data_IF_247798974053
#
_entry.id   IF_247798974053
#
_cell.length_a   1.000
_cell.length_b   1.000
_cell.length_c   1.000
_cell.angle_alpha   90.00
_cell.angle_beta   90.00
_cell.angle_gamma   90.00
#
_symmetry.space_group_name_H-M   'P 1'
#
loop_
_entity.id
_entity.type
_entity.pdbx_description
1 polymer ?
#
# COMPACT_ATOMS: atom_id res chain seq x y z
N UNK A 1 22.85 21.98 53.02
CA UNK A 1 23.58 20.39 52.49
C UNK A 1 24.30 19.89 53.07
N UNK A 2 23.94 18.58 54.29
CA UNK A 2 24.44 18.18 54.51
C UNK A 2 26.02 17.16 53.61
N UNK A 3 26.96 17.61 54.40
CA UNK A 3 27.77 16.58 53.69
C UNK A 3 27.54 15.51 53.15
N UNK A 4 27.07 14.77 53.96
CA UNK A 4 26.26 13.14 53.75
C UNK A 4 25.05 13.15 52.88
N UNK A 5 24.26 14.38 52.48
CA UNK A 5 23.77 14.33 51.12
C UNK A 5 24.79 14.22 49.79
N UNK A 6 25.54 15.21 50.17
CA UNK A 6 26.81 15.82 49.10
C UNK A 6 27.35 13.86 48.40
N UNK A 7 27.84 13.02 49.56
CA UNK A 7 28.56 11.64 49.35
C UNK A 7 27.14 10.83 48.59
N UNK A 8 26.00 11.64 48.68
CA UNK A 8 25.49 10.68 48.26
C UNK A 8 24.79 10.79 47.14
N UNK A 9 24.36 11.64 46.89
CA UNK A 9 24.55 12.50 45.49
C UNK A 9 25.59 11.92 44.28
N UNK A 10 26.60 12.64 44.66
CA UNK A 10 27.71 11.87 44.01
C UNK A 10 27.74 10.67 43.78
N UNK A 11 27.56 9.58 44.75
CA UNK A 11 27.89 7.65 44.11
C UNK A 11 26.55 7.81 43.25
N UNK A 12 25.29 8.53 44.08
CA UNK A 12 24.36 7.99 42.78
C UNK A 12 24.57 8.61 41.02
N UNK A 13 25.73 10.03 40.73
CA UNK A 13 25.64 10.14 39.77
C UNK A 13 26.90 8.78 39.27
N UNK A 14 27.40 8.92 39.88
CA UNK A 14 28.55 7.95 39.78
C UNK A 14 27.66 6.49 38.77
N UNK A 15 26.94 6.15 39.82
CA UNK A 15 25.97 5.06 39.64
C UNK A 15 25.68 4.76 38.09
N UNK A 16 24.76 5.84 38.04
CA UNK A 16 23.64 5.88 36.51
C UNK A 16 25.26 6.85 35.45
N UNK A 17 26.11 7.02 35.27
CA UNK A 17 27.27 7.28 34.47
C UNK A 17 27.98 5.80 34.24
N UNK A 18 27.82 4.83 34.55
CA UNK A 18 28.30 3.32 34.60
C UNK A 18 26.88 2.68 34.04
N UNK A 19 25.80 2.56 34.88
CA UNK A 19 24.31 1.91 33.74
C UNK A 19 24.74 2.48 32.44
N UNK A 20 24.66 4.05 31.99
CA UNK A 20 24.74 4.63 30.88
C UNK A 20 25.83 4.15 29.93
N UNK A 21 26.90 3.71 30.21
CA UNK A 21 28.22 3.11 29.64
C UNK A 21 27.42 1.93 29.28
N UNK A 22 27.02 0.74 30.21
CA UNK A 22 26.33 -0.51 29.83
C UNK A 22 25.30 -0.34 29.13
N UNK A 23 24.24 0.63 28.94
CA UNK A 23 23.10 0.67 28.08
C UNK A 23 23.45 1.11 26.88
N UNK A 24 25.14 1.76 26.52
CA UNK A 24 25.87 2.02 25.25
C UNK A 24 25.77 1.07 24.16
N UNK A 25 26.22 -0.51 25.22
CA UNK A 25 26.63 -1.62 24.73
C UNK A 25 25.68 -2.39 23.76
N UNK A 26 24.08 -1.46 24.08
CA UNK A 26 22.93 -1.95 23.63
C UNK A 26 22.93 -2.09 21.85
N UNK A 27 23.94 -0.77 21.34
CA UNK A 27 23.74 -0.77 20.07
C UNK A 27 25.13 -1.67 19.64
N UNK A 28 25.31 -2.28 19.99
CA UNK A 28 26.63 -3.25 19.34
C UNK A 28 26.31 -3.97 18.21
N UNK A 29 26.90 -3.93 17.38
CA UNK A 29 26.33 -4.79 16.11
C UNK A 29 26.28 -6.49 16.65
N UNK A 30 27.21 -6.90 17.14
CA UNK A 30 26.98 -8.37 17.92
C UNK A 30 25.76 -8.79 19.09
N UNK A 31 24.81 -9.56 18.37
CA UNK A 31 23.52 -9.98 19.47
C UNK A 31 24.11 -10.82 20.62
N UNK A 32 25.47 -11.09 20.80
CA UNK A 32 26.14 -11.60 21.78
C UNK A 32 26.38 -10.58 23.07
N UNK A 33 27.10 -9.71 22.44
CA UNK A 33 27.16 -8.58 23.29
C UNK A 33 26.10 -7.68 23.79
N UNK A 34 24.88 -7.52 23.17
CA UNK A 34 23.85 -6.88 23.75
C UNK A 34 23.47 -7.72 25.10
N UNK A 35 23.13 -8.91 24.56
CA UNK A 35 22.74 -9.48 25.60
C UNK A 35 23.77 -10.03 27.02
N UNK A 36 25.06 -9.83 26.70
CA UNK A 36 25.71 -9.41 27.89
C UNK A 36 25.73 -8.30 28.79
N UNK A 37 25.33 -7.42 27.65
CA UNK A 37 25.31 -5.87 28.59
C UNK A 37 24.49 -5.77 28.96
N UNK A 38 22.85 -6.26 28.18
CA UNK A 38 21.47 -6.69 29.50
C UNK A 38 21.60 -7.43 30.85
N UNK A 39 22.57 -8.56 30.58
CA UNK A 39 22.25 -9.34 31.92
C UNK A 39 23.28 -8.30 32.80
N UNK A 40 24.53 -7.51 32.50
CA UNK A 40 25.24 -6.93 33.09
C UNK A 40 24.53 -6.01 33.89
N UNK A 41 23.66 -4.81 33.07
CA UNK A 41 23.43 -3.76 33.56
C UNK A 41 21.99 -4.11 34.60
N UNK A 42 20.92 -5.46 34.43
CA UNK A 42 20.35 -5.92 34.98
C UNK A 42 20.90 -6.17 36.63
N UNK A 43 21.84 -7.24 36.67
CA UNK A 43 22.90 -7.12 38.10
C UNK A 43 23.36 -6.29 38.57
N UNK A 44 24.29 -5.08 37.82
CA UNK A 44 23.94 -3.53 38.42
C UNK A 44 22.99 -3.39 38.86
N UNK A 45 22.03 -2.43 38.16
CA UNK A 45 20.83 -2.18 38.56
C UNK A 45 20.25 -2.73 40.32
N UNK A 46 19.91 -4.20 40.15
CA UNK A 46 19.65 -4.84 41.18
C UNK A 46 20.44 -4.67 42.80
N UNK A 47 21.66 -4.60 42.44
CA UNK A 47 22.69 -4.14 43.16
C UNK A 47 22.75 -2.71 44.16
N UNK A 48 22.15 -2.03 43.03
CA UNK A 48 22.49 -0.66 43.78
C UNK A 48 21.46 0.13 43.98
N UNK A 49 20.06 -0.34 43.40
CA UNK A 49 18.74 0.31 43.19
C UNK A 49 17.39 -0.94 43.60
N UNK A 50 18.11 -1.85 43.86
CA UNK A 50 17.27 -3.00 44.06
C UNK A 50 16.49 -4.04 42.70
N UNK A 51 16.09 -3.27 41.87
CA UNK A 51 15.38 -4.06 40.67
C UNK A 51 16.10 -2.74 39.69
N UNK A 52 16.02 -3.66 38.23
CA UNK A 52 16.28 -2.95 36.93
C UNK A 52 15.55 -1.49 36.70
N UNK A 53 14.46 -1.72 36.77
CA UNK A 53 13.20 -0.95 36.63
C UNK A 53 13.73 0.26 37.35
N UNK A 54 13.77 -0.06 38.67
CA UNK A 54 14.36 1.69 39.67
C UNK A 54 15.56 2.14 39.06
N UNK A 55 16.52 1.53 38.37
CA UNK A 55 18.04 2.00 37.92
C UNK A 55 17.62 2.92 36.57
N UNK A 56 16.96 2.37 35.89
CA UNK A 56 16.77 2.72 34.56
C UNK A 56 15.78 4.10 35.06
N UNK A 57 14.04 4.54 35.44
CA UNK A 57 13.90 5.21 36.08
C UNK A 57 14.60 6.11 36.51
N UNK A 58 15.70 6.03 37.45
CA UNK A 58 16.63 6.93 37.98
C UNK A 58 17.74 7.45 37.09
N UNK A 59 17.89 6.66 35.39
CA UNK A 59 18.68 7.25 34.59
C UNK A 59 17.60 8.02 33.75
N UNK A 60 16.66 8.05 33.94
CA UNK A 60 15.04 8.73 33.01
C UNK A 60 14.96 10.19 33.73
N UNK A 61 14.88 9.69 35.15
CA UNK A 61 14.86 11.06 35.73
C UNK A 61 16.04 12.19 35.30
N UNK A 62 17.01 11.66 35.62
CA UNK A 62 18.71 12.50 35.35
C UNK A 62 18.59 13.08 33.70
N UNK A 63 18.83 11.89 32.82
CA UNK A 63 18.29 12.56 31.51
C UNK A 63 17.21 13.68 31.44
N UNK A 64 16.05 13.76 32.28
CA UNK A 64 15.04 14.46 31.77
C UNK A 64 14.98 16.45 32.73
N UNK A 65 16.08 16.13 33.61
CA UNK A 65 16.41 17.23 34.55
C UNK A 65 17.97 17.80 33.66
N UNK A 66 18.71 17.02 32.68
CA UNK A 66 19.98 17.73 31.91
C UNK A 66 19.15 18.16 30.80
N UNK A 67 18.23 18.26 30.20
CA UNK A 67 17.47 18.50 29.09
C UNK A 67 16.33 18.91 29.06
N UNK A 68 16.29 20.32 29.60
CA UNK A 68 14.92 20.99 30.15
C UNK A 68 14.32 20.88 28.79
N UNK A 69 13.32 20.69 27.96
CA UNK A 69 12.38 21.20 27.20
C UNK A 69 12.52 20.22 25.94
N UNK A 70 13.75 19.97 25.16
CA UNK A 70 13.65 19.10 24.32
C UNK A 70 13.25 17.46 23.78
N UNK A 71 12.55 17.57 22.89
CA UNK A 71 11.33 16.33 22.34
C UNK A 71 12.04 15.01 22.44
N UNK A 72 13.46 15.18 22.48
CA UNK A 72 14.53 14.14 21.89
C UNK A 72 14.85 13.47 23.89
N UNK A 73 15.01 14.55 24.64
CA UNK A 73 14.99 14.04 25.54
C UNK A 73 14.00 13.12 26.53
N UNK A 74 12.72 13.69 26.40
CA UNK A 74 11.33 13.05 26.18
C UNK A 74 11.15 11.93 25.81
N UNK A 75 11.73 12.02 24.48
CA UNK A 75 11.57 10.20 24.20
C UNK A 75 12.36 9.12 24.72
N UNK A 76 13.93 9.58 25.05
CA UNK A 76 14.60 8.90 25.33
C UNK A 76 14.24 8.81 26.88
N UNK A 77 13.69 9.67 27.44
CA UNK A 77 13.39 9.03 28.92
C UNK A 77 12.09 8.16 29.17
N UNK A 78 11.61 8.35 28.29
CA UNK A 78 10.23 7.34 28.16
C UNK A 78 10.73 6.09 27.46
N UNK A 79 11.66 6.37 26.43
CA UNK A 79 12.15 4.63 26.32
C UNK A 79 12.90 3.77 27.14
N UNK A 80 13.64 4.57 28.24
CA UNK A 80 14.13 4.11 29.24
C UNK A 80 13.30 3.26 30.31
N UNK A 81 12.11 3.88 30.34
CA UNK A 81 11.01 3.43 31.36
C UNK A 81 10.57 2.35 30.91
N UNK A 82 10.25 2.61 29.80
CA UNK A 82 9.61 1.26 29.03
C UNK A 82 10.63 -0.06 28.71
N UNK A 83 11.68 0.38 28.71
CA UNK A 83 12.64 -0.66 29.09
C UNK A 83 12.78 -1.04 30.38
N UNK A 84 12.96 0.02 31.43
CA UNK A 84 12.67 -0.95 32.95
C UNK A 84 11.56 -1.61 33.26
N UNK A 85 10.32 -1.59 32.39
CA UNK A 85 8.91 -2.15 32.51
C UNK A 85 9.25 -3.19 31.37
N UNK A 86 10.03 -3.84 30.38
CA UNK A 86 10.06 -4.74 29.64
C UNK A 86 11.58 -4.87 29.49
N UNK A 87 12.62 -5.68 30.24
CA UNK A 87 13.95 -5.33 30.20
C UNK A 87 14.08 -6.06 28.55
N UNK A 88 15.19 -5.42 27.83
CA UNK A 88 14.95 -6.22 26.52
C UNK A 88 14.42 -5.70 25.24
N UNK A 89 13.44 -4.64 26.10
CA UNK A 89 12.88 -3.92 25.02
C UNK A 89 13.21 -2.68 23.91
N UNK A 90 14.67 -2.57 23.93
CA UNK A 90 15.41 -1.32 23.07
C UNK A 90 16.38 -2.36 22.27
N UNK A 91 17.11 -3.35 22.76
CA UNK A 91 17.77 -3.87 21.92
C UNK A 91 16.73 -4.74 21.26
N UNK A 92 15.69 -5.45 21.30
CA UNK A 92 14.46 -6.07 20.46
C UNK A 92 14.49 -4.94 19.10
N UNK A 93 13.99 -3.85 19.53
CA UNK A 93 13.58 -2.45 18.66
C UNK A 93 14.79 -2.36 17.97
N UNK A 94 16.23 -2.47 18.41
CA UNK A 94 17.22 -2.34 17.23
C UNK A 94 17.53 -3.25 16.56
N UNK A 95 17.05 -4.50 17.16
CA UNK A 95 16.95 -5.52 15.81
C UNK A 95 15.92 -5.55 15.16
N UNK A 96 15.11 -5.70 14.96
CA UNK A 96 14.11 -5.47 14.53
C UNK A 96 14.05 -4.23 13.33
N UNK A 97 14.37 -3.04 13.88
CA UNK A 97 15.07 -1.85 13.06
C UNK A 97 16.38 -2.64 11.79
N UNK A 98 17.29 -2.97 12.63
CA UNK A 98 18.63 -3.57 11.72
C UNK A 98 17.98 -4.63 10.45
N UNK A 99 17.33 -5.08 11.06
CA UNK A 99 16.38 -6.11 10.24
C UNK A 99 16.02 -5.90 9.11
N UNK A 100 15.16 -4.82 9.37
CA UNK A 100 14.35 -3.69 8.20
C UNK A 100 15.06 -3.36 7.24
N UNK A 101 16.44 -2.49 7.72
CA UNK A 101 16.98 -1.78 7.15
C UNK A 101 17.94 -2.92 6.00
N UNK A 102 18.72 -4.08 6.32
CA UNK A 102 18.82 -5.03 5.84
C UNK A 102 18.08 -5.92 5.18
N UNK A 103 17.05 -6.11 4.99
CA UNK A 103 15.62 -6.13 4.39
C UNK A 103 15.89 -5.19 2.98
N UNK A 104 15.53 -3.99 3.32
CA UNK A 104 15.10 -2.70 2.89
C UNK A 104 16.95 -2.56 1.62
N UNK A 105 17.55 -2.65 1.94
CA UNK A 105 19.41 -2.98 1.10
C UNK A 105 19.09 -3.98 0.56
N UNK A 106 18.52 -5.35 0.73
CA UNK A 106 18.04 -6.54 -0.21
C UNK A 106 17.76 -6.28 -1.05
N UNK A 107 16.16 -5.53 -0.44
CA UNK A 107 15.14 -4.58 -1.83
C UNK A 107 16.00 -4.03 -2.83
N UNK A 108 16.84 -3.24 -2.19
CA UNK A 108 17.37 -1.65 -3.07
C UNK A 108 18.62 -2.90 -3.95
N UNK A 109 19.03 -3.51 -3.64
CA UNK A 109 19.96 -4.35 -4.42
C UNK A 109 19.39 -5.30 -5.44
N UNK A 110 18.29 -5.88 -5.48
CA UNK A 110 17.37 -6.44 -6.12
C UNK A 110 16.98 -6.00 -7.47
N UNK A 111 16.31 -4.42 -6.62
CA UNK A 111 15.94 -3.49 -7.65
C UNK A 111 16.98 -2.97 -8.80
N UNK A 112 18.57 -3.07 -8.23
CA UNK A 112 19.36 -2.25 -8.59
C UNK A 112 19.84 -3.29 -9.80
N UNK A 113 19.35 -4.38 -9.59
CA UNK A 113 20.20 -5.51 -10.18
C UNK A 113 19.14 -6.07 -11.37
N UNK A 114 17.83 -5.60 -11.13
CA UNK A 114 16.52 -5.51 -12.05
C UNK A 114 16.73 -5.02 -13.69
N UNK A 115 17.14 -3.33 -13.16
CA UNK A 115 17.39 -2.25 -13.85
C UNK A 115 18.76 -1.99 -14.90
N UNK A 116 19.68 -2.86 -14.01
CA UNK A 116 21.26 -3.17 -14.66
C UNK A 116 22.02 -2.07 -14.11
N UNK A 117 22.28 -0.75 -12.94
CA UNK A 117 22.46 -0.40 -12.23
C UNK A 117 21.78 1.16 -11.63
N UNK A 118 22.53 1.56 -10.74
CA UNK A 118 21.53 2.98 -10.22
C UNK A 118 21.34 3.98 -10.94
N UNK A 119 21.91 4.58 -12.07
CA UNK A 119 21.45 5.43 -12.79
C UNK A 119 20.31 5.12 -13.97
N UNK A 120 20.61 3.31 -14.09
CA UNK A 120 19.32 2.89 -14.88
C UNK A 120 17.94 2.82 -14.21
N UNK A 121 17.85 2.63 -12.73
CA UNK A 121 16.74 2.59 -11.77
C UNK A 121 16.13 4.44 -12.04
N UNK A 122 17.05 5.18 -11.67
CA UNK A 122 16.59 6.75 -11.26
C UNK A 122 16.48 7.13 -12.97
N UNK A 123 17.22 6.90 -14.04
CA UNK A 123 16.56 6.95 -15.97
C UNK A 123 14.94 7.06 -15.82
N UNK A 124 14.35 8.25 -16.50
CA UNK A 124 13.05 7.42 -17.06
C UNK A 124 13.13 5.86 -17.94
N UNK A 125 12.21 5.12 -17.76
CA UNK A 125 12.10 3.92 -18.49
C UNK A 125 11.43 4.72 -19.86
N UNK A 126 11.44 3.29 -20.75
CA UNK A 126 10.93 3.68 -22.32
C UNK A 126 9.43 3.81 -22.02
N UNK A 127 8.70 3.50 -21.01
CA UNK A 127 7.62 3.68 -21.19
C UNK A 127 6.93 5.25 -20.35
N UNK A 128 8.02 5.55 -19.39
CA UNK A 128 7.79 6.84 -19.10
C UNK A 128 8.23 8.04 -19.98
N UNK A 129 9.14 8.34 -20.84
CA UNK A 129 9.51 8.72 -21.59
C UNK A 129 8.54 9.09 -22.64
N UNK A 130 7.71 8.35 -23.08
CA UNK A 130 6.37 8.88 -23.82
C UNK A 130 5.85 9.82 -23.44
N UNK A 131 5.55 9.61 -22.26
CA UNK A 131 4.88 10.86 -21.56
C UNK A 131 5.38 11.85 -21.12
N UNK A 132 6.86 11.78 -20.89
CA UNK A 132 7.70 12.93 -21.01
C UNK A 132 7.33 13.73 -22.37
N UNK A 133 8.32 12.99 -23.49
CA UNK A 133 8.00 13.78 -24.42
C UNK A 133 6.85 14.53 -24.94
N UNK A 134 5.79 13.71 -24.41
CA UNK A 134 4.69 14.38 -25.06
C UNK A 134 4.17 15.58 -24.49
N UNK A 135 4.03 15.40 -23.24
CA UNK A 135 4.29 17.09 -22.64
C UNK A 135 5.21 18.29 -22.36
N UNK A 136 6.26 17.81 -22.89
CA UNK A 136 7.42 18.90 -22.76
C UNK A 136 7.30 20.15 -22.89
N UNK A 137 6.18 20.57 -24.04
CA UNK A 137 5.95 21.29 -24.26
C UNK A 137 5.09 22.57 -23.35
N UNK A 138 4.81 21.96 -22.65
CA UNK A 138 3.64 22.79 -21.30
C UNK A 138 4.89 23.42 -20.10
N UNK A 139 5.57 22.53 -20.27
CA UNK A 139 6.83 23.41 -19.18
C UNK A 139 7.23 24.40 -19.93
N UNK A 140 7.80 25.36 -18.52
CA UNK A 140 8.34 26.36 -18.74
C UNK A 140 9.52 27.14 -19.33
N UNK A 141 9.84 28.00 -19.83
CA UNK A 141 10.51 28.32 -20.67
C UNK A 141 12.25 28.27 -20.25
N UNK A 142 12.78 27.50 -20.28
CA UNK A 142 14.40 26.91 -19.81
C UNK A 142 14.40 25.42 -18.66
N UNK A 143 12.81 24.81 -18.78
CA UNK A 143 12.65 23.78 -18.36
C UNK A 143 12.53 22.34 -18.60
N UNK A 144 12.11 22.70 -20.17
CA UNK A 144 11.68 21.59 -20.78
C UNK A 144 12.45 20.62 -21.16
N UNK A 145 13.71 20.53 -20.56
CA UNK A 145 14.99 19.19 -20.20
C UNK A 145 14.66 18.79 -18.89
N UNK A 146 14.14 19.22 -17.99
CA UNK A 146 13.51 18.47 -16.74
C UNK A 146 12.30 17.83 -16.28
N UNK A 147 12.59 16.62 -16.56
CA UNK A 147 11.14 15.83 -16.24
C UNK A 147 10.52 15.68 -15.12
N UNK A 148 10.47 16.67 -13.95
CA UNK A 148 10.37 16.70 -12.80
C UNK A 148 9.99 18.35 -12.90
N UNK A 149 9.67 19.07 -13.38
CA UNK A 149 9.93 20.46 -13.58
C UNK A 149 8.09 20.41 -13.51
N UNK A 150 7.44 21.64 -13.07
CA UNK A 150 5.81 21.84 -13.33
C UNK A 150 5.16 21.78 -14.78
N UNK A 151 4.36 20.95 -14.96
CA UNK A 151 3.89 21.65 -16.38
C UNK A 151 2.58 21.65 -16.57
N UNK A 152 2.42 22.82 -17.02
CA UNK A 152 0.79 24.03 -17.24
C UNK A 152 0.75 24.37 -15.20
N UNK A 153 1.78 24.74 -15.05
CA UNK A 153 1.59 25.07 -13.50
C UNK A 153 1.48 24.16 -12.25
N UNK A 154 1.16 22.65 -12.30
CA UNK A 154 1.15 21.51 -12.14
C UNK A 154 1.95 20.76 -11.39
N UNK A 155 2.58 20.78 -10.51
CA UNK A 155 2.97 19.57 -10.09
C UNK A 155 2.69 18.90 -9.33
N UNK A 156 2.01 19.00 -7.89
CA UNK A 156 1.66 18.59 -6.49
C UNK A 156 0.73 17.50 -6.80
N UNK A 157 0.21 16.35 -6.80
CA UNK A 157 -1.07 15.42 -6.78
C UNK A 157 -1.82 15.75 -6.34
N UNK A 158 -2.34 16.26 -5.26
CA UNK A 158 -3.66 17.08 -4.88
C UNK A 158 -4.11 17.66 -5.57
N UNK A 159 -3.42 18.61 -6.12
CA UNK A 159 -4.19 19.77 -6.95
C UNK A 159 -5.34 18.95 -7.85
N UNK A 160 -5.87 19.99 -8.61
CA UNK A 160 -6.91 19.57 -9.82
C UNK A 160 -5.98 19.43 -11.04
N UNK A 161 -6.13 18.61 -11.60
CA UNK A 161 -4.81 17.83 -13.18
C UNK A 161 -5.50 19.38 -13.92
N UNK A 162 -4.91 20.45 -14.58
CA UNK A 162 -4.97 21.00 -15.33
C UNK A 162 -5.47 19.98 -17.18
N UNK A 163 -6.99 20.94 -17.84
CA UNK A 163 -7.20 19.99 -18.81
C UNK A 163 -5.93 19.55 -20.12
N UNK A 164 -4.80 20.78 -20.49
CA UNK A 164 -4.62 20.83 -21.23
C UNK A 164 -3.01 19.56 -21.27
N UNK A 165 -2.73 19.40 -20.15
CA UNK A 165 -1.91 18.35 -19.32
C UNK A 165 -2.71 16.65 -19.42
N UNK A 166 -3.76 16.90 -19.24
CA UNK A 166 -4.89 15.72 -18.96
C UNK A 166 -4.69 14.79 -20.74
N UNK A 167 -5.04 16.02 -21.54
CA UNK A 167 -5.04 15.78 -23.07
C UNK A 167 -4.17 15.03 -23.57
N UNK A 168 -2.98 16.30 -23.06
CA UNK A 168 -1.38 15.56 -23.93
C UNK A 168 -1.30 13.85 -23.01
N UNK A 169 -1.34 13.87 -21.63
CA UNK A 169 -1.47 12.38 -21.17
C UNK A 169 -2.23 11.63 -22.32
N UNK A 170 -3.33 11.85 -22.15
CA UNK A 170 -4.31 10.63 -23.19
C UNK A 170 -4.08 10.39 -24.26
N UNK A 171 -3.58 11.63 -25.08
CA UNK A 171 -3.20 11.34 -26.31
C UNK A 171 -2.06 10.61 -26.25
N UNK A 172 -0.93 10.70 -25.61
CA UNK A 172 0.05 10.43 -25.64
C UNK A 172 0.26 8.19 -25.78
N UNK A 173 -1.00 8.21 -24.46
CA UNK A 173 -0.90 6.85 -24.62
C UNK A 173 -2.48 6.47 -23.87
N UNK A 174 -3.57 5.22 -24.84
CA UNK A 174 -4.76 5.37 -24.72
C UNK A 174 -4.89 5.10 -23.09
N UNK A 175 -6.35 5.51 -22.18
CA UNK A 175 -6.39 5.23 -20.78
C UNK A 175 -7.23 3.68 -20.63
N UNK A 176 -6.96 3.08 -19.39
CA UNK A 176 -7.34 1.88 -19.66
C UNK A 176 -8.96 2.14 -19.71
N UNK A 177 -9.57 1.12 -20.33
CA UNK A 177 -10.97 0.92 -20.33
C UNK A 177 -11.67 -0.33 -19.32
N UNK A 178 -11.15 -0.58 -18.36
CA UNK A 178 -11.51 -1.73 -17.47
C UNK A 178 -11.13 -0.90 -16.09
N UNK A 179 -12.08 -1.19 -14.83
CA UNK A 179 -11.89 -1.55 -13.54
C UNK A 179 -10.11 -1.75 -13.09
N UNK A 180 -10.00 -3.18 -13.87
CA UNK A 180 -9.40 -4.31 -13.60
C UNK A 180 -8.13 -3.62 -14.08
N UNK A 181 -7.96 -3.33 -15.31
CA UNK A 181 -7.00 -2.29 -16.14
C UNK A 181 -6.30 -0.98 -15.56
N UNK A 182 -6.95 -0.25 -15.20
CA UNK A 182 -6.69 0.84 -14.31
C UNK A 182 -6.21 0.42 -13.28
N UNK A 183 -6.38 -0.57 -12.47
CA UNK A 183 -5.84 -0.84 -11.57
C UNK A 183 -4.41 -1.35 -11.18
N UNK A 184 -4.29 -2.65 -12.67
CA UNK A 184 -3.25 -2.77 -12.84
C UNK A 184 -2.01 -2.08 -13.45
N UNK A 185 -2.53 -0.95 -13.97
CA UNK A 185 -1.92 0.50 -14.38
C UNK A 185 -1.00 1.04 -13.44
N UNK A 186 -2.38 1.12 -12.54
CA UNK A 186 -1.81 1.87 -11.17
C UNK A 186 -0.93 0.87 -10.21
N UNK A 187 -1.29 0.11 -10.18
CA UNK A 187 0.00 -1.20 -9.36
C UNK A 187 1.13 -0.97 -9.71
N UNK A 188 1.69 -0.63 -11.07
CA UNK A 188 2.20 -0.68 -11.60
C UNK A 188 3.50 0.58 -11.36
N UNK A 189 2.67 1.72 -11.37
CA UNK A 189 3.34 3.23 -11.06
C UNK A 189 3.46 3.11 -9.49
N UNK A 190 2.97 2.80 -8.75
CA UNK A 190 3.53 2.17 -7.16
C UNK A 190 4.27 1.69 -6.95
N UNK A 191 4.61 0.67 -8.02
CA UNK A 191 5.86 -0.18 -7.73
C UNK A 191 7.33 0.36 -8.12
N UNK A 192 7.19 0.88 -9.56
CA UNK A 192 7.80 2.03 -10.26
C UNK A 192 7.96 2.96 -8.91
N UNK A 193 7.31 4.12 -8.28
CA UNK A 193 7.18 4.87 -7.06
C UNK A 193 8.37 4.39 -5.97
N UNK A 194 7.86 2.79 -5.61
CA UNK A 194 9.08 2.16 -4.84
C UNK A 194 10.04 1.80 -5.07
N UNK A 195 10.54 1.75 -6.65
CA UNK A 195 11.48 1.19 -6.75
C UNK A 195 12.21 2.57 -6.38
N UNK A 196 11.70 3.54 -7.15
CA UNK A 196 12.93 5.05 -6.51
C UNK A 196 13.19 5.33 -5.10
N UNK A 197 12.19 4.90 -3.96
CA UNK A 197 12.24 5.42 -2.72
C UNK A 197 13.21 4.65 -2.39
N UNK A 198 12.84 3.10 -2.47
CA UNK A 198 14.35 2.29 -2.59
C UNK A 198 15.39 3.06 -2.65
N UNK A 199 15.49 3.04 -4.13
CA UNK A 199 17.09 3.76 -5.18
C UNK A 199 17.61 4.87 -3.75
N UNK A 200 17.12 6.07 -3.34
CA UNK A 200 16.83 7.41 -2.51
C UNK A 200 17.20 7.30 -1.39
N UNK A 201 16.64 5.88 -0.65
CA UNK A 201 16.94 5.65 0.78
C UNK A 201 15.70 6.80 1.85
N UNK A 202 14.40 7.11 1.05
CA UNK A 202 14.22 8.23 2.19
C UNK A 202 12.47 7.27 2.03
N UNK A 203 11.79 7.58 2.44
CA UNK A 203 10.42 7.42 2.34
C UNK A 203 9.68 8.79 1.52
N UNK A 204 9.33 8.47 0.36
CA UNK A 204 8.75 9.72 -0.40
C UNK A 204 10.08 10.53 -0.84
N UNK A 205 11.21 10.52 -1.18
CA UNK A 205 12.51 11.16 -1.71
C UNK A 205 12.27 10.49 -3.09
N UNK A 206 11.73 9.39 -3.62
CA UNK A 206 11.27 8.31 -5.21
C UNK A 206 10.44 9.94 -5.60
N UNK A 207 10.40 10.09 -6.54
CA UNK A 207 9.09 10.99 -7.35
C UNK A 207 9.44 10.34 -8.74
N UNK A 208 7.94 10.57 -9.00
CA UNK A 208 7.79 10.59 -10.52
C UNK A 208 7.75 11.41 -11.36
N UNK A 209 8.75 11.37 -12.27
CA UNK A 209 8.52 12.60 -13.76
C UNK A 209 6.84 13.02 -13.51
N UNK A 210 6.52 14.41 -13.71
CA UNK A 210 5.67 15.40 -13.33
C UNK A 210 4.74 14.59 -14.24
N UNK A 211 4.82 14.23 -15.69
CA UNK A 211 3.90 13.53 -16.53
C UNK A 211 3.10 12.75 -16.62
N UNK A 212 4.30 11.93 -15.74
CA UNK A 212 4.46 10.18 -14.84
C UNK A 212 2.90 10.51 -13.45
N UNK A 213 3.25 11.26 -12.87
CA UNK A 213 2.72 11.65 -12.04
C UNK A 213 1.11 12.22 -12.37
N UNK A 214 0.80 12.58 -13.58
CA UNK A 214 -0.16 12.89 -14.21
C UNK A 214 -1.49 11.66 -14.35
N UNK A 215 -0.21 11.26 -15.61
CA UNK A 215 -0.89 9.63 -15.64
C UNK A 215 -1.55 8.64 -14.79
N UNK A 216 -0.69 8.27 -13.55
CA UNK A 216 -0.80 7.68 -12.25
C UNK A 216 -2.06 8.16 -11.50
N UNK A 217 -2.31 10.06 -11.70
CA UNK A 217 -3.42 10.58 -10.74
C UNK A 217 -4.81 10.02 -11.69
N UNK A 218 -4.83 9.98 -13.61
CA UNK A 218 -5.83 9.68 -14.14
C UNK A 218 -6.38 8.34 -14.06
N UNK A 219 -5.46 7.39 -14.35
CA UNK A 219 -5.32 6.04 -14.27
C UNK A 219 -5.96 5.66 -12.79
N UNK A 220 -5.91 6.41 -11.58
CA UNK A 220 -6.10 6.30 -10.22
C UNK A 220 -7.48 6.38 -10.15
N UNK A 221 -8.05 7.70 -10.80
CA UNK A 221 -9.54 8.38 -10.76
C UNK A 221 -10.14 7.28 -11.28
N UNK A 222 -9.33 7.02 -12.57
CA UNK A 222 -10.66 5.39 -13.14
C UNK A 222 -10.74 4.17 -12.89
N UNK A 223 -9.43 4.33 -12.10
CA UNK A 223 -10.16 2.83 -10.70
C UNK A 223 -10.99 3.57 -9.36
N UNK A 224 -10.62 4.74 -9.18
CA UNK A 224 -11.60 4.81 -8.12
C UNK A 224 -13.02 5.06 -8.31
N UNK A 225 -13.34 5.84 -9.41
CA UNK A 225 -14.67 5.98 -9.47
C UNK A 225 -15.27 6.12 -11.18
N UNK A 226 -14.40 6.92 -12.37
CA UNK A 226 -14.66 7.27 -13.64
C UNK A 226 -14.67 5.67 -14.72
N UNK A 227 -14.38 4.89 -14.68
CA UNK A 227 -14.99 3.82 -14.73
C UNK A 227 -15.96 3.04 -14.14
N UNK A 228 -17.25 3.26 -15.09
CA UNK A 228 -18.18 1.60 -14.31
C UNK A 228 -17.70 0.40 -14.60
N UNK A 229 -18.04 -0.66 -13.19
CA UNK A 229 -17.80 -1.90 -13.26
C UNK A 229 -18.36 -2.67 -14.50
N UNK A 230 -18.06 -3.44 -15.18
CA UNK A 230 -18.70 -4.25 -16.27
C UNK A 230 -18.34 -5.67 -15.76
N UNK A 231 -18.33 -6.18 -14.80
CA UNK A 231 -17.76 -7.65 -14.57
C UNK A 231 -17.59 -7.55 -12.91
N UNK A 232 -18.13 -8.87 -12.28
CA UNK A 232 -17.69 -8.83 -10.46
C UNK A 232 -15.63 -8.84 -10.59
N UNK A 233 -14.94 -9.09 -10.96
CA UNK A 233 -13.75 -8.77 -11.20
C UNK A 233 -13.32 -7.10 -10.90
N UNK A 234 -14.01 -6.38 -11.90
CA UNK A 234 -14.19 -4.78 -11.54
C UNK A 234 -14.45 -4.25 -10.60
N UNK A 235 -15.58 -5.08 -10.15
CA UNK A 235 -16.15 -4.66 -8.61
C UNK A 235 -15.33 -5.00 -7.77
N UNK A 236 -14.82 -5.89 -7.31
CA UNK A 236 -13.60 -6.69 -6.59
C UNK A 236 -12.06 -5.66 -6.43
N UNK A 237 -11.59 -5.44 -7.69
CA UNK A 237 -11.06 -4.45 -8.00
C UNK A 237 -10.91 -3.23 -7.13
N UNK A 238 -12.69 -2.42 -7.50
CA UNK A 238 -12.71 -1.62 -6.84
C UNK A 238 -13.13 -1.47 -5.28
N UNK A 239 -13.54 -2.44 -4.86
CA UNK A 239 -13.39 -3.13 -3.39
C UNK A 239 -12.50 -2.81 -2.80
N UNK A 240 -11.68 -3.88 -3.57
CA UNK A 240 -9.74 -3.56 -2.98
C UNK A 240 -9.23 -1.92 -2.84
N UNK A 241 -9.83 -1.05 -3.60
CA UNK A 241 -8.94 0.01 -3.79
C UNK A 241 -9.91 0.15 -2.37
N UNK A 242 -11.16 0.35 -2.05
CA UNK A 242 -11.59 1.05 -0.71
C UNK A 242 -10.75 0.37 0.21
N UNK A 243 -10.93 -0.57 0.13
CA UNK A 243 -10.73 -1.75 1.54
C UNK A 243 -9.29 -1.19 1.92
N UNK A 244 -8.07 -1.28 1.12
CA UNK A 244 -6.88 -0.62 1.44
C UNK A 244 -6.50 0.92 1.30
N UNK A 245 -7.03 1.48 0.59
CA UNK A 245 -6.29 2.64 0.99
C UNK A 245 -7.24 3.77 1.96
N UNK A 246 -7.85 3.60 2.44
CA UNK A 246 -9.41 3.67 3.40
C UNK A 246 -9.52 5.50 3.27
N UNK A 247 -10.19 6.25 2.88
CA UNK A 247 -10.19 7.85 3.08
C UNK A 247 -11.92 7.67 2.94
N UNK A 248 -13.17 7.67 3.81
CA UNK A 248 -14.14 7.80 3.21
C UNK A 248 -14.94 8.74 3.08
N UNK A 249 -14.53 9.64 2.43
CA UNK A 249 -15.60 11.19 2.64
C UNK A 249 -17.32 11.16 2.30
N UNK A 250 -17.52 9.62 2.23
CA UNK A 250 -18.50 9.01 1.95
C UNK A 250 -19.06 9.15 0.42
N UNK A 251 -17.92 9.36 -0.28
CA UNK A 251 -17.98 9.10 -1.49
C UNK A 251 -18.04 7.72 -2.39
N UNK A 252 -16.62 6.92 -1.77
CA UNK A 252 -16.84 5.69 -2.11
C UNK A 252 -17.81 4.60 -2.07
N UNK A 253 -18.95 4.87 -1.58
CA UNK A 253 -20.16 4.20 -1.08
C UNK A 253 -20.88 4.29 -2.50
N UNK A 254 -21.15 5.94 -2.75
CA UNK A 254 -22.14 6.26 -3.70
C UNK A 254 -21.67 5.49 -5.10
N UNK A 255 -20.36 5.11 -5.24
CA UNK A 255 -19.51 4.54 -6.67
C UNK A 255 -19.84 2.96 -6.41
N UNK A 256 -19.36 2.19 -5.53
CA UNK A 256 -19.45 0.28 -4.69
C UNK A 256 -21.01 0.52 -5.43
N UNK A 257 -22.28 1.58 -4.64
CA UNK A 257 -23.60 1.12 -4.80
C UNK A 257 -24.35 1.00 -6.34
N UNK A 258 -23.71 1.91 -7.21
CA UNK A 258 -23.71 2.27 -8.87
C UNK A 258 -23.43 0.75 -9.57
N UNK A 259 -21.76 0.88 -8.96
CA UNK A 259 -21.31 -0.41 -9.81
C UNK A 259 -21.90 -1.61 -9.72
N UNK A 260 -22.57 -1.92 -8.42
CA UNK A 260 -23.39 -2.83 -7.79
C UNK A 260 -24.32 -3.03 -8.91
N UNK A 261 -25.43 -1.65 -9.05
CA UNK A 261 -26.72 -1.54 -9.41
C UNK A 261 -26.61 -1.85 -10.59
N UNK A 262 -25.24 -1.28 -11.57
CA UNK A 262 -25.09 -1.97 -12.82
C UNK A 262 -24.82 -3.51 -13.09
N UNK A 263 -24.08 -4.37 -12.02
CA UNK A 263 -23.72 -5.18 -12.43
C UNK A 263 -25.24 -6.16 -12.08
N UNK A 264 -26.27 -5.95 -11.24
CA UNK A 264 -27.33 -6.59 -10.87
C UNK A 264 -28.08 -6.64 -12.43
N UNK A 265 -27.86 -5.32 -12.85
CA UNK A 265 -29.11 -5.08 -13.90
C UNK A 265 -28.37 -6.23 -14.97
N UNK A 266 -27.09 -6.09 -15.15
CA UNK A 266 -26.63 -7.02 -16.37
C UNK A 266 -27.00 -8.52 -16.07
N UNK A 267 -27.07 -9.12 -14.74
CA UNK A 267 -27.07 -10.21 -14.13
C UNK A 267 -28.37 -10.53 -14.27
N UNK A 268 -29.63 -9.93 -14.05
CA UNK A 268 -30.62 -9.21 -14.23
C UNK A 268 -31.38 -9.50 -15.23
N UNK A 269 -31.02 -9.07 -16.24
CA UNK A 269 -31.11 -8.94 -17.99
C UNK A 269 -30.65 -10.72 -18.81
N UNK A 270 -29.07 -11.33 -18.26
CA UNK A 270 -29.10 -12.57 -18.39
C UNK A 270 -29.95 -13.04 -17.91
N UNK A 271 -30.48 -13.41 -16.40
CA UNK A 271 -31.69 -13.78 -16.00
C UNK A 271 -32.69 -13.94 -16.87
N UNK A 272 -32.96 -13.38 -17.51
CA UNK A 272 -34.72 -13.54 -18.76
C UNK A 272 -34.41 -14.89 -18.71
N UNK A 273 -33.82 -15.53 -17.87
CA UNK A 273 -34.69 -17.19 -17.78
C UNK A 273 -35.37 -17.45 -19.11
N UNK A 274 -35.58 -17.20 -20.38
CA UNK A 274 -35.88 -17.84 -21.37
C UNK A 274 -37.02 -19.41 -20.58
N UNK A 275 -37.72 -19.13 -21.06
CA UNK A 275 -38.86 -19.75 -20.13
C UNK A 275 -38.70 -21.05 -20.82
N UNK A 276 -38.54 -22.48 -19.21
CA UNK A 276 -38.08 -23.07 -19.35
C UNK A 276 -39.11 -24.10 -21.27
N UNK A 277 -40.15 -22.94 -21.19
CA UNK A 277 -41.25 -23.16 -22.33
C UNK A 277 -40.85 -23.12 -23.43
N UNK A 278 -39.77 -21.66 -23.72
CA UNK A 278 -39.34 -20.97 -24.55
C UNK A 278 -38.55 -21.96 -24.79
N UNK A 279 -37.24 -22.51 -24.20
CA UNK A 279 -36.00 -23.21 -24.39
C UNK A 279 -36.08 -24.82 -24.80
N UNK A 280 -37.58 -24.91 -24.40
CA UNK A 280 -38.20 -26.20 -25.30
C UNK A 280 -38.81 -26.10 -26.49
N UNK A 281 -39.56 -24.62 -26.95
CA UNK A 281 -39.73 -24.25 -27.90
C UNK A 281 -38.52 -24.56 -29.32
N UNK A 282 -37.48 -23.68 -28.55
CA UNK A 282 -36.04 -23.74 -29.58
C UNK A 282 -35.44 -24.67 -29.82
N UNK A 283 -35.22 -25.60 -28.71
CA UNK A 283 -34.67 -26.75 -28.70
C UNK A 283 -35.67 -27.83 -30.25
N UNK A 284 -36.74 -27.56 -29.85
CA UNK A 284 -37.88 -28.39 -30.95
C UNK A 284 -37.50 -27.47 -32.25
N UNK A 285 -37.71 -26.71 -32.57
CA UNK A 285 -37.21 -26.32 -34.06
C UNK A 285 -35.65 -26.23 -34.26
N UNK A 286 -34.67 -26.12 -33.49
CA UNK A 286 -32.99 -26.42 -34.17
C UNK A 286 -33.31 -27.75 -33.94
N UNK A 287 -34.00 -28.70 -33.51
CA UNK A 287 -33.76 -30.04 -33.80
C UNK A 287 -35.23 -30.78 -33.99
N UNK A 288 -35.52 -30.53 -35.03
CA UNK A 288 -36.80 -31.50 -35.37
C UNK A 288 -36.80 -33.05 -35.18
N UNK A 289 -35.74 -33.59 -35.13
CA UNK A 289 -35.62 -34.98 -35.23
C UNK A 289 -35.21 -35.50 -33.71
N UNK A 290 -35.39 -34.80 -32.68
CA UNK A 290 -35.17 -34.87 -31.35
C UNK A 290 -36.54 -35.13 -30.33
N UNK A 291 -36.48 -36.48 -30.23
CA UNK A 291 -37.26 -36.99 -28.93
C UNK A 291 -37.84 -35.98 -28.10
N UNK A 292 -38.91 -35.85 -27.57
CA UNK A 292 -39.15 -35.06 -26.00
C UNK A 292 -38.64 -35.45 -25.05
N UNK A 293 -37.93 -37.23 -24.64
CA UNK A 293 -37.40 -37.66 -23.60
C UNK A 293 -35.76 -36.80 -23.75
N UNK A 294 -35.27 -36.94 -25.02
CA UNK A 294 -33.75 -36.33 -25.40
C UNK A 294 -34.14 -34.96 -25.09
N UNK A 295 -35.15 -33.81 -25.18
CA UNK A 295 -35.45 -32.20 -25.40
C UNK A 295 -35.21 -32.40 -23.31
N UNK A 296 -35.96 -32.94 -22.95
CA UNK A 296 -36.59 -33.00 -20.99
C UNK A 296 -34.99 -33.40 -20.44
N UNK A 297 -34.15 -34.53 -20.99
CA UNK A 297 -32.44 -34.45 -20.52
C UNK A 297 -31.92 -33.10 -20.58
N UNK A 298 -32.05 -32.55 -21.56
CA UNK A 298 -31.04 -31.58 -21.94
C UNK A 298 -31.65 -30.18 -20.64
N UNK A 299 -32.98 -29.92 -20.74
CA UNK A 299 -33.35 -28.91 -20.05
C UNK A 299 -33.51 -29.38 -18.27
N UNK A 300 -33.10 -30.67 -18.13
CA UNK A 300 -33.21 -31.27 -16.50
C UNK A 300 -34.99 -31.16 -16.15
N UNK A 301 -35.70 -31.27 -17.13
CA UNK A 301 -37.44 -31.55 -16.79
C UNK A 301 -37.61 -32.91 -17.17
N UNK A 302 -38.84 -33.20 -16.44
CA UNK A 302 -39.59 -34.45 -17.21
C UNK A 302 -39.71 -34.19 -18.65
N UNK A 303 -39.75 -35.39 -19.03
CA UNK A 303 -40.96 -35.69 -20.60
C UNK A 303 -42.75 -35.12 -20.65
N UNK A 304 -43.02 -35.25 -19.52
CA UNK A 304 -44.66 -34.88 -19.50
C UNK A 304 -45.03 -33.48 -19.32
N UNK A 305 -43.57 -32.43 -18.87
CA UNK A 305 -43.56 -30.78 -18.74
C UNK A 305 -42.98 -30.65 -20.17
N UNK A 306 -41.93 -31.28 -20.94
CA UNK A 306 -41.88 -30.91 -22.40
C UNK A 306 -42.91 -30.46 -23.07
N UNK A 307 -43.85 -31.70 -23.11
CA UNK A 307 -44.84 -32.69 -23.74
C UNK A 307 -46.16 -31.02 -23.49
N UNK A 308 -46.00 -30.56 -22.44
CA UNK A 308 -46.92 -29.34 -21.93
C UNK A 308 -46.71 -28.39 -22.35
N UNK A 309 -45.45 -28.16 -22.29
CA UNK A 309 -44.64 -26.79 -23.12
C UNK A 309 -44.83 -26.61 -24.49
N UNK A 310 -44.76 -27.74 -25.37
CA UNK A 310 -44.90 -27.97 -26.70
C UNK A 310 -46.14 -28.03 -27.19
N UNK A 311 -46.97 -28.16 -26.34
CA UNK A 311 -48.81 -28.31 -26.51
C UNK A 311 -48.93 -27.06 -27.64
N UNK A 312 -49.23 -27.27 -28.55
CA UNK A 312 -49.57 -26.03 -29.66
C UNK A 312 -49.10 -25.78 -30.05
N UNK A 313 -47.68 -26.01 -30.35
CA UNK A 313 -46.82 -25.34 -30.80
C UNK A 313 -46.16 -26.57 -32.25
N UNK A 314 -46.66 -25.55 -33.17
CA UNK A 314 -46.46 -26.30 -34.62
C UNK A 314 -45.25 -26.04 -34.98
N UNK A 315 -44.50 -26.52 -35.43
CA UNK A 315 -43.15 -26.78 -36.46
C UNK A 315 -43.58 -26.60 -37.89
N UNK A 316 -43.76 -25.50 -38.38
CA UNK A 316 -43.47 -25.11 -39.72
C UNK A 316 -42.56 -26.12 -40.31
N UNK A 317 -42.93 -27.35 -41.52
CA UNK A 317 -41.70 -27.81 -42.07
C UNK A 317 -41.90 -27.33 -43.40
#
# INVERSE_FOLDING_TARGET
>A
MDLFEQISEDRQDKALDRLETMLALYEAESEIEQDLALERATAYCEREWGSYAAGLDGLATRTEARGAGAVETAMTSLRLREEGDTPGSIIQAMRQQRRRERGLLGEREAVIALYGGEEAVASPTPFETIFIAACASLAEEGAQTDPFAPLAGWQLPWHPLPDTLAVAVTTAFPLPGTVVAARAECLKWEERLRHLELLFQCPGSGTLPTACAARRKLVEDLWRRDVNAASLDDFSARLDYWAERGGDDGGGYAVLLRDFAAMAHGLSAKSSRESTKDRARRLKSEHPEWSLATIGKQLGISRQAVHKHLKGFNTAV
#
